data_IF_125624044470
#
_entry.id   IF_125624044470
#
_cell.length_a   1.000
_cell.length_b   1.000
_cell.length_c   1.000
_cell.angle_alpha   90.00
_cell.angle_beta   90.00
_cell.angle_gamma   90.00
#
_symmetry.space_group_name_H-M   'P 1'
#
loop_
_entity.id
_entity.type
_entity.pdbx_description
1 polymer ?
#
# COMPACT_ATOMS: atom_id res chain seq x y z
N UNK A 1 -36.85 -62.49 29.76
CA UNK A 1 -36.35 -60.68 29.16
C UNK A 1 -35.57 -60.76 28.39
N UNK A 2 -36.20 -60.20 27.48
CA UNK A 2 -35.28 -59.74 26.01
C UNK A 2 -35.16 -58.66 25.86
N UNK A 3 -33.60 -57.88 25.68
CA UNK A 3 -33.69 -57.26 24.42
C UNK A 3 -32.10 -56.94 24.24
N UNK A 4 -31.67 -57.87 23.17
CA UNK A 4 -31.67 -57.26 21.74
C UNK A 4 -29.95 -55.85 22.02
N UNK A 5 -29.36 -56.67 21.60
CA UNK A 5 -28.26 -55.91 20.53
C UNK A 5 -28.75 -54.92 19.47
N UNK A 6 -28.32 -53.80 19.35
CA UNK A 6 -28.58 -53.54 17.88
C UNK A 6 -27.44 -51.67 17.61
N UNK A 7 -26.61 -52.24 16.68
CA UNK A 7 -26.11 -51.02 16.29
C UNK A 7 -26.34 -49.64 16.16
N UNK A 8 -26.44 -49.16 16.40
CA UNK A 8 -26.10 -47.43 15.80
C UNK A 8 -24.98 -46.62 16.10
N UNK A 9 -24.47 -46.13 15.09
CA UNK A 9 -23.86 -44.53 15.15
C UNK A 9 -22.33 -44.83 15.60
N UNK A 10 -20.98 -44.83 14.81
CA UNK A 10 -20.22 -43.76 14.45
C UNK A 10 -19.92 -42.10 14.77
N UNK A 11 -19.87 -42.31 16.13
CA UNK A 11 -19.72 -40.84 16.10
C UNK A 11 -18.42 -40.98 17.31
N UNK A 12 -17.16 -40.28 16.61
CA UNK A 12 -16.58 -39.07 16.37
C UNK A 12 -15.65 -38.92 14.80
N UNK A 13 -16.33 -38.02 14.03
CA UNK A 13 -15.93 -38.02 12.75
C UNK A 13 -16.31 -36.54 12.49
N UNK A 14 -16.32 -35.58 12.97
CA UNK A 14 -16.50 -34.55 12.83
C UNK A 14 -15.77 -33.06 13.79
N UNK A 15 -14.85 -33.03 14.15
CA UNK A 15 -13.98 -31.90 14.45
C UNK A 15 -12.86 -32.18 14.25
N UNK A 16 -12.66 -32.14 13.39
CA UNK A 16 -11.26 -30.87 12.45
C UNK A 16 -12.08 -30.07 11.60
N UNK A 17 -12.84 -29.09 12.07
CA UNK A 17 -12.91 -28.02 11.71
C UNK A 17 -12.20 -27.04 11.01
N UNK A 18 -11.65 -27.21 10.21
CA UNK A 18 -10.03 -26.59 9.50
C UNK A 18 -10.50 -25.17 10.27
N UNK A 19 -9.28 -24.63 11.24
CA UNK A 19 -9.08 -23.18 11.19
C UNK A 19 -8.60 -22.60 9.94
N UNK A 20 -9.10 -22.55 9.52
CA UNK A 20 -8.64 -21.38 7.96
C UNK A 20 -7.84 -20.06 8.83
N UNK A 21 -6.62 -20.22 8.80
CA UNK A 21 -6.12 -19.28 9.98
C UNK A 21 -5.82 -18.32 8.49
N UNK A 22 -6.81 -17.42 8.87
CA UNK A 22 -7.08 -16.20 7.55
C UNK A 22 -5.59 -15.22 8.75
N UNK A 23 -4.60 -15.50 8.13
CA UNK A 23 -3.45 -14.67 8.46
C UNK A 23 -4.12 -13.34 7.25
N UNK A 24 -4.61 -12.37 8.11
CA UNK A 24 -4.42 -11.48 7.59
C UNK A 24 -3.00 -10.89 7.80
N UNK A 25 -2.59 -10.15 6.35
CA UNK A 25 -1.42 -9.76 6.06
C UNK A 25 -0.96 -8.53 6.60
N UNK A 26 -0.20 -8.44 6.88
CA UNK A 26 1.29 -7.19 7.15
C UNK A 26 1.31 -6.50 6.53
N UNK A 27 0.97 -6.43 5.66
CA UNK A 27 1.29 -5.55 4.48
C UNK A 27 0.09 -4.79 4.16
N UNK A 28 0.43 -3.68 3.88
CA UNK A 28 -0.58 -2.49 3.17
C UNK A 28 -0.60 -2.72 1.91
N UNK A 29 -1.39 -3.86 1.05
CA UNK A 29 -1.63 -3.69 -0.52
C UNK A 29 -2.38 -3.33 -1.06
N UNK A 30 -1.99 -2.51 -2.39
CA UNK A 30 -2.93 -1.62 -3.35
C UNK A 30 -4.28 -3.09 -3.64
N UNK A 31 -5.36 -2.80 -4.27
CA UNK A 31 -6.37 -3.28 -4.45
C UNK A 31 -5.54 -3.72 -6.24
N UNK A 32 -5.80 -5.24 -6.75
CA UNK A 32 -5.07 -5.75 -7.74
C UNK A 32 -5.84 -4.69 -9.18
N UNK A 33 -6.70 -4.20 -9.21
CA UNK A 33 -7.16 -2.97 -9.83
C UNK A 33 -6.15 -2.18 -10.09
N UNK A 34 -5.67 -1.94 -9.09
CA UNK A 34 -4.65 -0.69 -9.13
C UNK A 34 -3.60 -1.30 -9.97
N UNK A 35 -3.19 -2.32 -10.37
CA UNK A 35 -1.68 -2.83 -11.40
C UNK A 35 -2.77 -2.23 -12.64
N UNK A 36 -3.65 -2.58 -13.37
CA UNK A 36 -3.93 -2.10 -14.32
C UNK A 36 -3.91 -0.36 -14.86
N UNK A 37 -3.75 0.25 -13.53
CA UNK A 37 -3.75 1.89 -14.15
C UNK A 37 -2.59 2.38 -14.95
N UNK A 38 -2.62 3.03 -15.48
CA UNK A 38 -1.95 3.76 -16.32
C UNK A 38 -1.57 5.06 -16.02
N UNK A 39 -0.14 5.71 -15.83
CA UNK A 39 0.28 6.58 -15.62
C UNK A 39 0.36 7.54 -16.84
N UNK A 40 -0.21 8.27 -17.04
CA UNK A 40 -0.52 9.08 -18.35
C UNK A 40 0.51 10.17 -18.80
N UNK A 41 1.35 10.30 -17.60
CA UNK A 41 2.93 11.59 -17.85
C UNK A 41 4.12 10.42 -17.50
N UNK A 42 3.95 9.01 -17.94
CA UNK A 42 5.04 8.48 -17.79
C UNK A 42 6.16 8.38 -19.06
N UNK A 43 7.58 8.99 -18.37
CA UNK A 43 8.03 9.47 -19.00
C UNK A 43 8.49 10.85 -19.40
N UNK A 44 7.23 11.71 -18.91
CA UNK A 44 7.07 13.19 -18.67
C UNK A 44 8.24 13.87 -17.85
N UNK A 45 9.44 14.69 -18.36
CA UNK A 45 10.08 15.46 -17.68
C UNK A 45 9.07 16.98 -16.95
N UNK A 46 8.43 17.24 -17.55
CA UNK A 46 7.93 18.51 -16.85
C UNK A 46 6.85 18.03 -16.13
N UNK A 47 5.82 16.91 -16.07
CA UNK A 47 5.13 16.28 -15.34
C UNK A 47 6.19 15.53 -13.94
N UNK A 48 7.21 15.59 -13.72
CA UNK A 48 8.31 14.98 -12.98
C UNK A 48 9.05 16.51 -12.38
N UNK A 49 9.09 17.38 -12.77
CA UNK A 49 9.50 18.43 -12.50
C UNK A 49 8.20 19.00 -11.19
N UNK A 50 6.99 18.89 -11.79
CA UNK A 50 5.75 19.61 -11.21
C UNK A 50 5.40 18.59 -9.66
N UNK A 51 5.81 17.21 -10.08
CA UNK A 51 5.24 16.11 -9.06
C UNK A 51 6.40 16.87 -7.65
N UNK A 52 8.03 17.28 -7.93
CA UNK A 52 8.71 17.50 -6.93
C UNK A 52 8.65 18.77 -5.95
N UNK A 53 7.63 19.81 -7.24
CA UNK A 53 6.81 20.58 -6.49
C UNK A 53 6.02 20.47 -5.30
N UNK A 54 5.11 19.43 -5.75
CA UNK A 54 4.09 19.00 -5.08
C UNK A 54 4.65 18.25 -3.85
N UNK A 55 5.74 17.64 -4.26
CA UNK A 55 6.25 16.88 -3.01
C UNK A 55 7.05 17.55 -1.63
N UNK A 56 7.67 18.40 -2.45
CA UNK A 56 8.59 19.19 -1.84
C UNK A 56 7.33 20.03 -0.38
N UNK A 57 6.33 20.68 -0.81
CA UNK A 57 4.80 21.12 -0.11
C UNK A 57 4.72 20.15 0.61
N UNK A 58 4.16 19.21 -0.15
CA UNK A 58 3.34 17.97 0.76
C UNK A 58 3.91 16.85 1.41
N UNK A 59 5.05 16.36 0.92
CA UNK A 59 5.21 15.01 1.69
C UNK A 59 6.77 15.22 1.95
N UNK A 60 7.54 15.94 1.65
CA UNK A 60 9.12 16.27 1.93
C UNK A 60 8.61 15.90 3.57
N UNK A 61 8.13 16.65 4.67
CA UNK A 61 8.17 16.71 6.07
C UNK A 61 8.43 15.45 6.69
N UNK A 62 7.46 14.34 5.93
CA UNK A 62 7.40 13.22 6.38
C UNK A 62 8.44 12.09 5.78
N UNK A 63 8.38 11.86 4.59
CA UNK A 63 9.23 10.95 3.55
C UNK A 63 10.23 11.50 3.78
N UNK A 64 11.24 12.61 3.91
CA UNK A 64 12.56 13.37 3.23
C UNK A 64 12.98 13.73 2.09
N UNK A 65 13.83 14.76 1.73
CA UNK A 65 14.22 15.00 1.14
C UNK A 65 14.35 14.13 -0.27
N UNK A 66 14.82 13.03 0.27
CA UNK A 66 15.44 11.81 -0.82
C UNK A 66 14.36 10.82 -0.64
N UNK A 67 13.48 11.09 -0.27
CA UNK A 67 12.27 9.47 -0.45
C UNK A 67 12.66 8.67 0.39
N UNK A 68 13.65 8.81 1.59
CA UNK A 68 14.33 7.50 2.47
C UNK A 68 13.46 7.45 3.45
N UNK A 69 12.37 7.98 4.09
CA UNK A 69 11.72 7.87 4.79
C UNK A 69 11.67 8.41 6.05
N UNK A 70 12.77 9.67 6.10
CA UNK A 70 13.49 9.64 7.15
C UNK A 70 13.10 11.40 7.44
N UNK A 71 12.01 12.11 7.15
CA UNK A 71 11.59 13.72 7.16
C UNK A 71 11.66 13.64 8.74
N UNK A 72 11.48 14.82 9.04
CA UNK A 72 11.72 15.12 10.61
C UNK A 72 9.84 14.33 11.19
N UNK A 73 9.02 14.90 10.62
CA UNK A 73 8.13 14.56 11.08
C UNK A 73 7.47 13.34 11.11
N UNK A 74 7.94 12.78 10.14
CA UNK A 74 7.99 10.64 9.74
C UNK A 74 8.77 10.57 11.01
N UNK A 75 9.90 10.62 11.71
CA UNK A 75 10.67 10.28 13.04
C UNK A 75 9.90 9.82 14.10
N UNK A 76 8.72 10.94 14.14
CA UNK A 76 7.57 10.59 15.51
C UNK A 76 6.41 10.00 15.19
N UNK A 77 5.99 9.29 13.84
CA UNK A 77 5.38 8.24 13.82
C UNK A 77 5.19 7.14 14.69
N UNK A 78 4.49 6.47 14.77
CA UNK A 78 4.06 5.11 15.33
C UNK A 78 4.32 4.06 14.36
N UNK A 79 3.90 4.89 12.88
CA UNK A 79 4.32 3.85 11.55
C UNK A 79 5.01 4.86 10.71
N UNK A 80 6.52 4.43 10.30
CA UNK A 80 7.11 5.35 9.91
C UNK A 80 6.44 5.06 8.02
N UNK A 81 6.73 6.24 7.75
CA UNK A 81 7.14 6.61 6.13
C UNK A 81 7.83 5.87 5.14
N UNK A 82 7.35 4.80 4.39
CA UNK A 82 8.27 3.84 3.34
C UNK A 82 9.32 5.26 2.69
N UNK A 83 10.17 4.30 2.84
CA UNK A 83 11.38 4.37 1.49
C UNK A 83 11.58 3.99 0.44
N UNK A 84 10.94 4.95 -0.32
CA UNK A 84 11.08 4.60 -1.98
C UNK A 84 12.30 4.23 -2.46
N UNK A 85 13.05 4.11 -1.81
CA UNK A 85 14.35 3.46 -2.36
C UNK A 85 14.68 1.86 -2.24
N UNK A 86 13.62 0.93 -1.24
CA UNK A 86 13.38 0.12 -1.17
C UNK A 86 13.12 -0.92 -2.10
N UNK A 87 12.95 -2.01 -2.15
CA UNK A 87 12.74 -3.12 -3.20
C UNK A 87 11.62 -2.74 -3.44
N UNK A 88 10.72 -3.02 -2.36
CA UNK A 88 9.27 -3.80 -1.73
C UNK A 88 8.28 -2.26 -2.44
N UNK A 89 8.74 -0.88 -2.20
CA UNK A 89 8.48 0.02 -2.65
C UNK A 89 8.79 0.87 -4.31
N UNK A 90 9.88 0.11 -4.84
CA UNK A 90 10.58 -0.33 -6.28
C UNK A 90 9.88 -1.13 -6.98
N UNK A 91 8.77 -2.20 -6.40
CA UNK A 91 8.38 -3.16 -7.02
C UNK A 91 6.90 -3.15 -7.72
N UNK A 92 6.58 -2.03 -6.97
CA UNK A 92 5.00 -1.67 -6.70
C UNK A 92 4.78 -1.31 -8.04
N UNK A 93 3.68 -1.35 -9.11
CA UNK A 93 3.18 -0.54 -9.97
C UNK A 93 3.01 0.93 -9.68
N UNK A 94 2.95 1.73 -10.63
CA UNK A 94 2.82 3.17 -11.17
C UNK A 94 1.41 3.79 -10.29
N UNK A 95 0.36 2.65 -10.98
CA UNK A 95 -0.78 2.47 -10.52
C UNK A 95 -1.26 2.08 -8.74
N UNK A 96 -0.52 1.36 -7.90
CA UNK A 96 -0.35 0.94 -6.84
C UNK A 96 -0.12 2.42 -6.13
N UNK A 97 1.02 2.81 -6.66
CA UNK A 97 1.47 4.52 -5.57
C UNK A 97 0.15 5.33 -5.81
N UNK A 98 0.11 5.51 -7.17
CA UNK A 98 -1.55 6.60 -6.94
C UNK A 98 -2.22 6.23 -6.38
N UNK A 99 -2.63 5.08 -6.03
CA UNK A 99 -3.55 4.45 -5.20
C UNK A 99 -3.29 4.49 -3.75
N UNK A 100 -2.42 4.62 -3.60
CA UNK A 100 -1.37 5.22 -1.69
C UNK A 100 -1.33 6.12 -1.79
N UNK A 101 -1.71 6.94 -2.85
CA UNK A 101 -1.33 8.32 -2.31
C UNK A 101 -2.94 9.36 -2.52
N UNK A 102 -3.58 8.54 -2.94
CA UNK A 102 -4.98 9.01 -2.85
C UNK A 102 -5.73 8.50 -1.85
N UNK A 103 -5.58 7.51 -1.29
CA UNK A 103 -6.52 6.96 -0.40
C UNK A 103 -5.66 7.23 1.36
N UNK A 104 -4.56 7.32 1.14
CA UNK A 104 -3.41 7.26 2.65
C UNK A 104 -3.98 6.20 3.42
N UNK A 105 -2.91 5.99 4.54
CA UNK A 105 -3.36 5.07 5.86
C UNK A 105 -2.34 5.86 6.87
N UNK A 106 -3.91 6.20 7.77
CA UNK A 106 -3.25 6.40 8.86
C UNK A 106 -1.59 6.09 9.44
N UNK A 107 -0.57 7.24 9.35
CA UNK A 107 -0.87 8.87 10.09
C UNK A 107 -0.92 8.94 8.46
N UNK A 108 -0.22 8.48 7.48
CA UNK A 108 -0.91 9.18 6.24
C UNK A 108 -1.76 9.85 5.59
N UNK A 109 -2.14 11.20 5.78
CA UNK A 109 -3.45 11.41 5.49
C UNK A 109 -4.00 11.26 3.91
N UNK A 110 -4.95 10.89 3.53
CA UNK A 110 -5.83 10.93 2.21
C UNK A 110 -5.60 12.16 1.28
N UNK A 111 -4.91 12.21 0.18
CA UNK A 111 -4.79 13.68 -0.65
C UNK A 111 -5.82 13.39 -2.11
N UNK A 112 -6.50 12.38 -2.04
CA UNK A 112 -7.86 12.50 -2.68
C UNK A 112 -8.87 14.34 -2.96
N UNK A 113 -9.09 14.43 -2.35
CA UNK A 113 -9.69 15.92 -1.59
C UNK A 113 -8.64 16.75 -2.06
N UNK A 114 -7.56 17.02 -1.57
CA UNK A 114 -6.38 18.18 -1.99
C UNK A 114 -5.44 17.81 -2.84
N UNK A 115 -5.43 17.14 -4.13
CA UNK A 115 -4.57 17.14 -5.23
C UNK A 115 -5.32 16.69 -6.42
N UNK A 116 -5.51 17.23 -7.30
CA UNK A 116 -6.61 16.67 -8.79
C UNK A 116 -5.92 15.46 -9.15
N UNK A 117 -5.87 14.51 -9.84
CA UNK A 117 -5.56 13.54 -10.60
C UNK A 117 -4.27 13.63 -11.49
N UNK A 118 -4.18 14.56 -12.27
CA UNK A 118 -3.01 14.89 -12.73
C UNK A 118 -1.64 15.11 -11.53
N UNK A 119 -2.17 15.73 -10.30
CA UNK A 119 -0.64 15.85 -9.32
C UNK A 119 -0.55 14.93 -8.57
N UNK A 120 -1.41 13.95 -8.39
CA UNK A 120 -1.38 12.65 -7.86
C UNK A 120 -0.22 11.46 -8.70
N UNK A 121 -0.62 11.82 -10.16
CA UNK A 121 -0.38 10.96 -11.07
C UNK A 121 1.78 11.80 -11.76
N UNK A 122 1.32 12.82 -11.55
CA UNK A 122 2.81 14.17 -11.31
C UNK A 122 3.60 13.74 -9.87
N UNK A 123 3.69 13.52 -9.07
CA UNK A 123 3.54 13.05 -7.42
C UNK A 123 4.06 11.25 -8.12
N UNK A 124 3.55 10.68 -8.39
CA UNK A 124 4.20 8.86 -9.03
C UNK A 124 5.65 9.05 -10.10
N UNK A 125 5.20 9.77 -10.52
CA UNK A 125 6.65 10.09 -11.52
C UNK A 125 7.72 10.71 -11.03
N UNK A 126 7.53 11.83 -9.70
CA UNK A 126 8.60 11.72 -9.11
C UNK A 126 9.17 11.08 -7.95
N UNK A 127 8.49 10.28 -7.48
CA UNK A 127 8.80 9.01 -6.20
C UNK A 127 9.68 7.89 -7.21
N UNK A 128 9.25 7.70 -8.53
CA UNK A 128 10.03 6.65 -9.59
C UNK A 128 11.65 7.49 -9.52
N UNK A 129 11.30 8.83 -9.76
CA UNK A 129 12.79 9.42 -10.10
C UNK A 129 13.41 9.61 -8.62
N UNK A 130 12.88 9.68 -7.68
CA UNK A 130 13.65 9.15 -6.22
C UNK A 130 14.61 7.81 -6.20
N UNK A 131 13.23 7.38 -6.41
CA UNK A 131 13.96 5.57 -6.72
C UNK A 131 14.70 5.03 -7.53
N UNK A 132 14.88 5.86 -8.18
CA UNK A 132 16.21 5.48 -9.21
C UNK A 132 17.78 5.63 -8.58
N UNK A 133 17.42 7.08 -7.53
CA UNK A 133 18.99 6.97 -7.15
C UNK A 133 19.28 5.66 -5.30
#
# INVERSE_FOLDING_TARGET
>A
MKVKFRFLIVFVLFLFCGTESFSQEISWVAPEYSNSLKNPFLGNQKATDKGKETFNQMCVLCHGLKGEGNGEAGLTLERHPANFLALNVKSQTDGAIFWKITNGKPPMASYFELLTDNQRWELVNYIRELGKK
#
